data_IF_862934900780
#
_entry.id   IF_862934900780
#
_cell.length_a   1.000
_cell.length_b   1.000
_cell.length_c   1.000
_cell.angle_alpha   90.00
_cell.angle_beta   90.00
_cell.angle_gamma   90.00
#
_symmetry.space_group_name_H-M   'P 1'
#
loop_
_entity.id
_entity.type
_entity.pdbx_description
1 polymer ?
#
# COMPACT_ATOMS: atom_id res chain seq x y z
N UNK A 1 -19.02 -21.52 12.93
CA UNK A 1 -19.76 -21.93 12.16
C UNK A 1 -20.77 -19.97 11.93
N UNK A 2 -20.21 -19.58 10.94
CA UNK A 2 -21.11 -18.33 10.29
C UNK A 2 -21.94 -18.40 9.00
N UNK A 3 -23.37 -17.92 9.54
CA UNK A 3 -24.48 -18.76 8.59
C UNK A 3 -25.25 -17.10 8.13
N UNK A 4 -25.55 -17.46 7.10
CA UNK A 4 -25.86 -16.10 6.51
C UNK A 4 -26.93 -16.12 4.96
N UNK A 5 -27.86 -15.97 5.60
CA UNK A 5 -29.42 -16.10 4.57
C UNK A 5 -29.35 -15.05 3.25
N UNK A 6 -29.41 -15.33 2.24
CA UNK A 6 -29.38 -14.62 0.83
C UNK A 6 -30.60 -15.16 -0.29
N UNK A 7 -31.55 -14.23 -0.47
CA UNK A 7 -32.67 -14.73 -0.91
C UNK A 7 -33.58 -15.84 -0.80
N UNK A 8 -33.32 -16.43 0.35
CA UNK A 8 -33.94 -17.48 0.76
C UNK A 8 -32.90 -18.89 0.84
N UNK A 9 -31.55 -18.63 0.71
CA UNK A 9 -30.89 -19.56 0.56
C UNK A 9 -29.47 -19.47 1.59
N UNK A 10 -29.43 -20.33 2.57
CA UNK A 10 -28.46 -20.32 3.65
C UNK A 10 -26.94 -21.01 3.49
N UNK A 11 -25.81 -19.81 3.21
CA UNK A 11 -24.81 -20.35 3.41
C UNK A 11 -24.30 -20.10 4.79
N UNK A 12 -23.30 -21.24 4.89
CA UNK A 12 -23.10 -22.00 5.81
C UNK A 12 -21.36 -22.01 5.89
N UNK A 13 -20.25 -20.92 6.50
CA UNK A 13 -18.87 -21.66 6.52
C UNK A 13 -18.32 -21.59 7.82
N UNK A 14 -17.20 -22.02 8.05
CA UNK A 14 -16.38 -21.98 9.16
C UNK A 14 -15.74 -20.71 9.22
N UNK A 15 -15.70 -20.23 10.72
CA UNK A 15 -14.85 -18.67 10.45
C UNK A 15 -13.51 -18.84 10.12
N UNK A 16 -12.56 -17.80 10.03
CA UNK A 16 -11.02 -17.96 9.18
C UNK A 16 -10.28 -18.13 10.52
N UNK A 17 -10.79 -18.93 11.66
CA UNK A 17 -9.49 -19.06 12.96
C UNK A 17 -7.93 -19.57 12.27
N UNK A 18 -7.58 -19.25 11.45
CA UNK A 18 -5.82 -19.42 11.24
C UNK A 18 -5.24 -18.61 12.17
N UNK A 19 -4.40 -19.24 13.08
CA UNK A 19 -3.13 -18.41 14.00
C UNK A 19 -2.47 -17.95 12.65
N UNK A 20 -1.94 -16.71 13.17
CA UNK A 20 -0.82 -16.10 12.17
C UNK A 20 0.35 -16.19 13.20
N UNK A 21 1.49 -16.65 13.09
CA UNK A 21 2.62 -16.45 13.77
C UNK A 21 3.84 -17.34 12.76
N UNK A 22 4.30 -17.27 13.87
CA UNK A 22 6.31 -17.85 12.83
C UNK A 22 6.22 -19.61 12.61
N UNK A 23 4.97 -20.15 12.73
CA UNK A 23 5.01 -21.55 12.98
C UNK A 23 4.83 -21.25 11.24
N UNK A 24 4.04 -20.52 10.66
CA UNK A 24 3.62 -20.61 9.09
C UNK A 24 4.92 -20.05 8.15
N UNK A 25 6.02 -19.73 8.74
CA UNK A 25 7.45 -19.65 7.92
C UNK A 25 8.34 -20.62 8.11
N UNK A 26 8.14 -21.48 8.44
CA UNK A 26 8.89 -22.82 8.89
C UNK A 26 8.88 -23.39 7.83
N UNK A 27 8.57 -23.42 6.42
CA UNK A 27 8.54 -24.24 5.24
C UNK A 27 8.39 -23.01 3.85
N UNK A 28 9.96 -22.84 4.49
CA UNK A 28 10.38 -22.28 3.16
C UNK A 28 10.91 -22.84 1.38
N UNK A 29 10.20 -22.30 1.04
CA UNK A 29 9.80 -23.28 -0.29
C UNK A 29 11.19 -22.46 -1.67
N UNK A 30 11.16 -21.23 -1.25
CA UNK A 30 12.21 -20.99 -2.15
C UNK A 30 13.70 -21.25 -2.53
N UNK A 31 14.64 -20.75 -3.07
CA UNK A 31 15.64 -21.14 -3.21
C UNK A 31 16.48 -21.10 -2.07
N UNK A 32 16.65 -19.45 -2.03
CA UNK A 32 17.24 -18.76 -0.44
C UNK A 32 15.98 -19.68 0.67
N UNK A 33 16.50 -19.82 1.66
CA UNK A 33 15.72 -20.50 2.95
C UNK A 33 15.74 -19.63 3.81
N UNK A 34 17.02 -18.69 3.81
CA UNK A 34 16.88 -17.36 4.88
C UNK A 34 15.74 -16.39 4.92
N UNK A 35 15.02 -16.32 6.04
CA UNK A 35 13.99 -15.32 6.68
C UNK A 35 14.78 -14.38 7.20
N UNK A 36 15.28 -13.34 7.09
CA UNK A 36 15.88 -12.22 8.11
C UNK A 36 14.52 -12.05 9.23
N UNK A 37 14.87 -11.84 10.18
CA UNK A 37 14.28 -11.68 11.60
C UNK A 37 13.28 -10.10 11.42
N UNK A 38 13.72 -9.56 10.70
CA UNK A 38 12.62 -8.01 10.57
C UNK A 38 11.62 -8.93 9.21
N UNK A 39 12.25 -9.11 8.33
CA UNK A 39 11.26 -9.99 7.23
C UNK A 39 9.85 -11.11 7.72
N UNK A 40 10.85 -11.65 9.05
CA UNK A 40 9.63 -12.44 9.19
C UNK A 40 8.23 -11.45 10.05
N UNK A 41 8.90 -10.60 10.69
CA UNK A 41 7.89 -9.54 11.48
C UNK A 41 6.63 -8.95 10.42
N UNK A 42 7.45 -8.54 9.56
CA UNK A 42 7.07 -7.97 8.54
C UNK A 42 5.65 -8.74 7.33
N UNK A 43 6.27 -10.14 7.09
CA UNK A 43 5.67 -11.01 6.31
C UNK A 43 4.65 -12.06 7.85
N UNK A 44 4.51 -11.77 9.07
CA UNK A 44 3.81 -11.67 9.99
C UNK A 44 2.23 -10.84 10.10
N UNK A 45 2.99 -9.67 9.60
CA UNK A 45 1.82 -8.20 9.79
C UNK A 45 0.87 -7.86 8.28
N UNK A 46 1.66 -8.47 7.50
CA UNK A 46 1.23 -8.37 5.76
C UNK A 46 0.00 -9.80 5.97
N UNK A 47 0.20 -10.93 6.69
CA UNK A 47 -0.66 -12.13 7.01
C UNK A 47 -1.85 -12.01 7.85
N UNK A 48 -1.63 -11.21 8.63
CA UNK A 48 -2.71 -10.62 9.83
C UNK A 48 -3.62 -9.23 9.29
N UNK A 49 -2.66 -8.65 8.39
CA UNK A 49 -3.50 -7.22 7.50
C UNK A 49 -4.08 -8.47 6.41
N UNK A 50 -3.84 -9.36 5.81
CA UNK A 50 -4.68 -10.17 4.78
C UNK A 50 -5.74 -10.92 5.72
N UNK A 51 -5.91 -11.56 6.65
CA UNK A 51 -6.64 -12.26 7.46
C UNK A 51 -8.00 -11.41 7.75
N UNK A 52 -8.01 -10.16 7.76
CA UNK A 52 -9.17 -9.08 7.89
C UNK A 52 -9.68 -8.31 6.53
N UNK A 53 -8.89 -8.54 5.26
CA UNK A 53 -9.22 -7.97 4.29
C UNK A 53 -10.18 -9.14 3.23
N UNK A 54 -11.02 -8.38 2.30
CA UNK A 54 -11.93 -9.24 1.41
C UNK A 54 -10.66 -9.77 0.53
N UNK A 55 -10.75 -10.72 -0.21
CA UNK A 55 -10.17 -11.79 -1.10
C UNK A 55 -11.07 -11.10 -2.38
N UNK A 56 -9.91 -10.95 -3.48
CA UNK A 56 -8.27 -10.74 -3.54
C UNK A 56 -7.66 -10.06 -3.42
N UNK A 57 -6.63 -10.32 -2.44
CA UNK A 57 -6.18 -9.39 -1.30
C UNK A 57 -4.31 -9.34 -1.15
N UNK A 58 -3.91 -8.10 -1.42
CA UNK A 58 -2.37 -8.51 -1.33
C UNK A 58 -2.06 -7.55 -0.26
N UNK A 59 -0.71 -7.70 0.56
CA UNK A 59 -0.25 -6.86 1.42
C UNK A 59 1.07 -6.25 1.38
N UNK A 60 1.52 -5.38 1.13
CA UNK A 60 3.32 -4.71 1.20
C UNK A 60 3.66 -4.36 2.88
N UNK A 61 4.46 -5.24 3.24
CA UNK A 61 4.87 -4.50 4.46
C UNK A 61 6.25 -4.13 4.61
N UNK A 62 6.62 -3.24 5.54
CA UNK A 62 8.01 -2.72 6.06
C UNK A 62 8.12 -2.57 7.11
N UNK A 63 9.05 -3.01 7.75
CA UNK A 63 9.52 -2.27 9.26
C UNK A 63 8.42 -2.41 10.18
N UNK A 64 7.44 -3.55 10.11
CA UNK A 64 6.50 -3.55 11.16
C UNK A 64 5.30 -2.98 10.81
N UNK A 65 5.28 -2.52 9.81
CA UNK A 65 4.52 -1.53 9.06
C UNK A 65 3.41 -2.01 7.88
N UNK A 66 2.02 -2.55 7.86
CA UNK A 66 1.78 -2.92 6.80
C UNK A 66 1.33 -1.05 5.75
N UNK A 67 2.17 -1.03 4.38
CA UNK A 67 2.35 0.04 3.75
C UNK A 67 1.81 0.08 2.35
N UNK A 68 1.37 -0.88 1.79
CA UNK A 68 0.73 -0.67 1.05
C UNK A 68 -0.77 -2.28 0.96
N UNK A 69 -1.67 -2.11 0.82
CA UNK A 69 -2.62 -2.72 0.55
C UNK A 69 -4.06 -2.84 -0.53
N UNK A 70 -4.00 -3.48 -1.39
CA UNK A 70 -4.38 -4.09 -2.51
C UNK A 70 -6.16 -5.14 -1.74
N UNK A 71 -7.26 -4.72 -1.72
CA UNK A 71 -7.95 -5.85 -1.17
C UNK A 71 -9.52 -5.85 -2.26
N UNK A 72 -10.57 -6.90 -2.02
CA UNK A 72 -11.72 -6.79 -2.79
C UNK A 72 -11.51 -6.74 -4.31
N UNK A 73 -10.68 -7.08 -5.11
CA UNK A 73 -10.18 -7.18 -6.27
C UNK A 73 -10.67 -7.95 -6.94
N UNK A 74 -10.97 -8.08 -7.89
CA UNK A 74 -11.67 -9.17 -9.19
C UNK A 74 -10.46 -10.17 -9.42
N UNK A 75 -9.20 -9.56 -9.55
CA UNK A 75 -8.12 -10.48 -9.99
C UNK A 75 -6.50 -9.93 -9.11
N UNK A 76 -5.77 -11.24 -8.63
CA UNK A 76 -4.74 -10.60 -8.18
C UNK A 76 -3.88 -9.56 -8.72
N UNK A 77 -3.89 -9.88 -9.81
CA UNK A 77 -3.31 -8.39 -10.99
C UNK A 77 -3.30 -7.20 -10.78
N UNK A 78 -4.76 -6.80 -10.35
CA UNK A 78 -5.59 -5.74 -9.88
C UNK A 78 -5.17 -5.27 -8.25
N UNK A 79 -5.01 -6.69 -7.36
CA UNK A 79 -4.45 -6.43 -6.09
C UNK A 79 -3.35 -6.04 -5.98
N UNK A 80 -2.33 -6.57 -6.63
CA UNK A 80 -0.79 -6.57 -6.53
C UNK A 80 -0.49 -4.57 -7.07
N UNK A 81 -1.44 -4.14 -8.34
CA UNK A 81 -0.67 -2.87 -8.59
C UNK A 81 -1.35 -1.77 -7.33
N UNK A 82 -2.53 -2.46 -7.15
CA UNK A 82 -3.11 -0.91 -5.78
C UNK A 82 -2.43 -1.25 -4.61
N UNK A 83 -2.21 -2.09 -4.19
CA UNK A 83 -1.01 -2.45 -3.17
C UNK A 83 0.89 -1.97 -3.52
N UNK A 84 0.67 -1.99 -3.99
CA UNK A 84 2.15 -1.54 -4.87
C UNK A 84 2.01 0.13 -5.20
N UNK A 85 1.00 0.26 -5.54
CA UNK A 85 0.80 1.83 -5.98
C UNK A 85 0.68 2.52 -4.42
N UNK A 86 0.00 2.05 -3.63
CA UNK A 86 0.00 2.39 -2.15
C UNK A 86 1.60 2.50 -1.39
N UNK A 87 2.09 1.50 -1.89
CA UNK A 87 3.21 1.53 -0.89
C UNK A 87 4.42 2.79 -1.85
N UNK A 88 4.18 3.06 -3.24
CA UNK A 88 5.19 4.21 -3.33
C UNK A 88 4.54 4.98 -3.12
N UNK A 89 3.53 5.36 -2.88
CA UNK A 89 2.87 6.96 -2.32
C UNK A 89 3.36 6.83 -0.62
N UNK A 90 3.33 5.54 -0.23
CA UNK A 90 3.82 5.72 1.11
C UNK A 90 5.09 6.46 1.53
N UNK A 91 5.82 5.84 0.42
CA UNK A 91 7.54 6.32 0.07
C UNK A 91 7.82 7.45 -0.27
N UNK A 92 6.87 7.94 -1.92
CA UNK A 92 7.19 9.27 -1.68
C UNK A 92 6.50 10.31 -1.32
N UNK A 93 5.71 10.11 -0.05
CA UNK A 93 5.43 11.15 0.36
C UNK A 93 6.63 11.10 1.62
N UNK A 94 7.69 10.71 2.21
CA UNK A 94 8.60 10.63 2.62
C UNK A 94 10.22 11.27 2.03
N UNK A 95 9.77 11.50 0.74
CA UNK A 95 10.45 12.08 -0.22
C UNK A 95 10.58 13.78 0.54
N UNK A 96 11.90 14.53 0.68
CA UNK A 96 12.12 15.95 1.07
C UNK A 96 11.66 16.78 0.10
N UNK A 97 11.53 16.28 -1.22
CA UNK A 97 10.86 17.48 -1.80
C UNK A 97 8.96 17.51 -1.30
N UNK A 98 9.04 16.30 -0.93
CA UNK A 98 7.70 16.17 -0.38
C UNK A 98 7.34 16.69 0.77
N UNK A 99 8.09 16.64 1.80
CA UNK A 99 8.27 17.03 3.38
C UNK A 99 8.34 18.66 3.03
N UNK A 100 9.31 19.34 2.49
CA UNK A 100 9.68 20.74 2.27
C UNK A 100 8.20 21.39 1.27
N UNK A 101 7.51 20.92 0.42
CA UNK A 101 6.30 21.71 0.06
C UNK A 101 5.96 22.97 0.68
N UNK A 102 6.16 23.95 0.03
CA UNK A 102 6.19 26.11 1.13
C UNK A 102 4.48 25.71 0.89
N UNK A 103 3.82 25.22 1.58
CA UNK A 103 2.53 25.15 2.42
C UNK A 103 1.68 26.38 2.43
N UNK A 104 1.20 27.07 2.16
CA UNK A 104 0.44 28.31 3.39
C UNK A 104 0.45 28.17 4.74
N UNK A 105 -0.14 29.10 5.64
CA UNK A 105 0.12 28.97 7.21
C UNK A 105 -0.72 28.27 7.66
N UNK A 106 -2.46 28.88 6.92
CA UNK A 106 -3.68 28.59 7.31
C UNK A 106 -4.22 27.44 6.07
N UNK A 107 -3.66 26.63 6.09
CA UNK A 107 -3.97 25.35 4.94
C UNK A 107 -4.43 24.17 6.04
N UNK A 108 -5.71 23.80 6.32
CA UNK A 108 -6.14 22.95 6.80
C UNK A 108 -5.43 21.58 6.53
N UNK A 109 -5.20 20.55 7.73
CA UNK A 109 -4.51 19.43 7.59
C UNK A 109 -4.98 18.64 6.43
N UNK A 110 -6.03 18.07 6.61
CA UNK A 110 -7.39 17.88 4.96
C UNK A 110 -6.97 18.31 3.73
N UNK A 111 -7.05 19.56 3.96
CA UNK A 111 -6.30 19.62 2.50
C UNK A 111 -4.81 19.66 2.05
N UNK A 112 -4.06 19.70 3.17
CA UNK A 112 -2.57 19.59 2.95
C UNK A 112 -2.80 18.42 2.29
N UNK A 113 -3.19 16.90 3.36
CA UNK A 113 -2.86 15.76 3.21
C UNK A 113 -3.49 15.48 1.01
N UNK A 114 -4.57 15.73 1.20
CA UNK A 114 -5.21 15.81 -0.37
C UNK A 114 -4.43 16.39 -1.04
N UNK A 115 -3.53 17.62 -1.04
CA UNK A 115 -2.87 18.27 -1.50
C UNK A 115 -1.27 17.62 -2.15
N UNK A 116 -0.80 16.43 -1.13
CA UNK A 116 0.60 16.06 -1.24
C UNK A 116 -0.15 14.46 -2.02
N UNK A 117 -1.09 14.05 -1.78
CA UNK A 117 -1.69 12.73 -2.60
C UNK A 117 -1.78 13.04 -4.27
N UNK A 118 -2.32 14.21 -4.33
CA UNK A 118 -2.47 14.96 -5.50
C UNK A 118 -1.47 15.31 -6.62
N UNK A 119 -0.25 15.86 -5.75
CA UNK A 119 0.69 16.18 -6.18
C UNK A 119 2.05 15.53 -6.20
N UNK A 120 1.79 14.15 -5.95
CA UNK A 120 2.84 12.76 -6.36
C UNK A 120 2.08 11.74 -7.33
N UNK A 121 0.97 12.04 -7.56
CA UNK A 121 -0.02 11.53 -8.92
C UNK A 121 0.29 12.25 -9.86
N UNK A 122 -0.66 11.09 -11.11
CA UNK A 122 0.07 11.68 -12.52
C UNK A 122 -1.25 13.27 -12.71
N UNK A 123 -1.69 13.34 -12.02
CA UNK A 123 -3.11 14.37 -11.63
C UNK A 123 -2.59 15.50 -11.06
N UNK A 124 -1.04 15.58 -11.06
CA UNK A 124 -0.50 16.79 -10.18
C UNK A 124 -0.76 18.33 -10.52
N UNK A 125 -1.25 18.67 -11.60
CA UNK A 125 -1.43 19.83 -12.21
C UNK A 125 -2.99 20.37 -12.06
N UNK A 126 -3.66 19.38 -11.11
CA UNK A 126 -4.93 19.28 -10.16
C UNK A 126 -4.48 20.82 -8.97
N UNK A 127 -2.89 20.63 -8.39
CA UNK A 127 -2.83 21.44 -7.52
C UNK A 127 -1.87 22.57 -7.96
N UNK A 128 -1.15 22.42 -9.16
CA UNK A 128 -0.05 23.17 -9.95
C UNK A 128 -0.39 24.11 -10.76
N UNK A 129 -1.64 23.84 -11.42
CA UNK A 129 -2.31 25.31 -12.34
C UNK A 129 -2.45 26.33 -11.83
N UNK A 130 -2.01 27.40 -12.59
CA UNK A 130 -2.00 28.71 -12.18
C UNK A 130 -3.77 28.78 -12.09
N UNK A 131 -3.70 29.96 -10.63
CA UNK A 131 -5.16 29.98 -10.22
C UNK A 131 -5.32 28.87 -9.17
N UNK A 132 -5.20 28.00 -9.13
CA UNK A 132 -4.92 26.62 -8.30
C UNK A 132 -4.12 26.56 -7.22
N UNK A 133 -3.02 26.38 -7.48
CA UNK A 133 -1.77 26.25 -6.42
C UNK A 133 -1.35 27.77 -5.36
N UNK A 134 -1.77 29.26 -5.64
CA UNK A 134 -2.01 29.97 -5.21
C UNK A 134 -2.80 29.89 -3.22
N UNK A 135 -3.92 29.04 -3.71
CA UNK A 135 -4.85 28.75 -2.73
C UNK A 135 -4.36 27.12 -1.96
N UNK A 136 -3.35 26.73 -2.07
CA UNK A 136 -2.43 25.62 -1.15
C UNK A 136 -1.05 26.48 -0.66
N UNK A 137 -0.37 26.67 -1.69
CA UNK A 137 1.15 26.78 -1.64
C UNK A 137 1.65 28.64 -1.05
N UNK A 138 2.41 28.95 -0.60
CA UNK A 138 2.90 29.85 -0.32
C UNK A 138 3.71 30.44 -2.05
N UNK A 139 4.35 29.67 -2.26
CA UNK A 139 5.11 29.91 -3.89
C UNK A 139 4.69 28.74 -5.03
N UNK A 140 4.78 28.82 -5.84
CA UNK A 140 4.39 27.24 -6.76
C UNK A 140 5.42 26.03 -6.66
N UNK A 141 4.92 24.89 -6.65
CA UNK A 141 6.20 23.78 -6.47
C UNK A 141 6.77 23.66 -7.74
N UNK A 142 8.00 22.98 -7.90
CA UNK A 142 8.27 22.46 -9.05
C UNK A 142 7.48 21.01 -9.34
N UNK A 143 7.41 20.59 -10.43
CA UNK A 143 6.52 19.31 -10.37
C UNK A 143 7.82 18.71 -10.12
N UNK A 144 6.85 17.61 -9.48
CA UNK A 144 7.98 15.67 -8.98
C UNK A 144 7.29 14.97 -10.31
N UNK A 145 8.86 15.08 -11.39
CA UNK A 145 8.88 14.30 -12.16
C UNK A 145 9.08 13.27 -12.31
N UNK A 146 8.79 12.18 -12.83
CA UNK A 146 9.09 10.76 -12.91
C UNK A 146 10.17 9.87 -13.24
N UNK A 147 11.50 11.04 -13.36
CA UNK A 147 12.59 10.67 -13.40
C UNK A 147 13.09 10.27 -11.50
N UNK A 148 12.68 11.79 -11.01
CA UNK A 148 12.83 11.94 -9.60
C UNK A 148 12.11 10.72 -8.53
N UNK A 149 10.75 10.49 -8.79
CA UNK A 149 10.14 9.83 -8.22
C UNK A 149 10.94 8.44 -8.54
N UNK A 150 11.17 7.94 -9.71
CA UNK A 150 11.43 6.99 -9.72
C UNK A 150 13.15 6.62 -8.84
N UNK A 151 13.83 7.96 -9.23
CA UNK A 151 14.88 7.91 -8.20
C UNK A 151 15.00 7.73 -6.44
N UNK A 152 13.57 7.99 -6.25
CA UNK A 152 13.50 7.91 -5.01
C UNK A 152 12.94 6.35 -4.24
N UNK A 153 11.91 6.24 -5.56
CA UNK A 153 11.63 4.68 -5.27
C UNK A 153 12.19 3.28 -5.23
N UNK A 154 13.49 4.02 -6.19
CA UNK A 154 14.57 2.73 -5.80
C UNK A 154 15.34 2.53 -4.72
N UNK A 155 15.87 3.42 -4.18
CA UNK A 155 15.82 3.56 -2.79
C UNK A 155 15.16 2.52 -1.94
N UNK A 156 13.98 2.13 -2.13
CA UNK A 156 13.13 1.80 -1.25
C UNK A 156 13.60 -0.02 -1.37
N UNK A 157 13.96 -0.62 -0.11
CA UNK A 157 14.46 -1.88 -0.06
C UNK A 157 13.40 -2.56 1.29
N UNK A 158 14.04 -4.11 1.42
CA UNK A 158 13.68 -4.60 2.57
C UNK A 158 11.69 -4.32 2.91
N UNK A 159 11.48 -4.86 1.63
CA UNK A 159 9.75 -4.83 1.34
C UNK A 159 9.38 -6.31 1.38
N UNK A 160 8.51 -6.53 2.27
CA UNK A 160 7.83 -7.81 2.35
C UNK A 160 6.12 -8.04 1.80
N UNK A 161 6.15 -9.07 1.32
CA UNK A 161 4.77 -9.09 0.22
C UNK A 161 4.36 -10.50 0.80
N UNK A 162 2.88 -10.21 1.28
CA UNK A 162 1.89 -11.39 1.74
C UNK A 162 0.51 -11.57 0.55
N UNK A 163 -0.14 -12.57 0.31
CA UNK A 163 -1.20 -13.03 -0.52
C UNK A 163 -1.90 -14.20 0.52
N UNK A 164 -3.24 -13.64 0.38
CA UNK A 164 -4.57 -14.61 0.83
C UNK A 164 -4.24 -15.83 -0.18
N UNK A 165 -3.74 -15.98 -1.07
CA UNK A 165 -3.91 -16.95 -2.30
C UNK A 165 -2.68 -17.00 -2.92
N UNK A 166 -2.66 -17.87 -3.83
CA UNK A 166 -1.23 -17.91 -4.79
C UNK A 166 -0.99 -17.21 -6.16
N UNK A 167 -0.34 -16.74 -6.97
CA UNK A 167 -0.44 -15.75 -8.05
C UNK A 167 -0.40 -16.59 -9.17
N UNK A 168 -1.92 -16.32 -10.00
CA UNK A 168 -2.02 -16.98 -11.03
C UNK A 168 -0.93 -16.65 -12.44
N UNK A 169 -0.64 -15.84 -12.28
CA UNK A 169 0.64 -15.30 -13.42
C UNK A 169 2.05 -16.07 -12.98
N UNK A 170 2.58 -16.41 -14.26
CA UNK A 170 3.24 -17.26 -14.60
C UNK A 170 4.81 -16.18 -14.10
N UNK A 171 6.02 -16.89 -14.27
CA UNK A 171 7.16 -15.85 -13.38
C UNK A 171 7.12 -14.92 -13.88
#
# INVERSE_FOLDING_TARGET
IERKQVYGIVFEQGRNELKIDEELLKEVVTANKEIPDSAKIDLIISLITLKYTQSNSVCFAKGGQAIGIGAGQQSRVHCTRLAGNKADNWFLRQCPKVLNLPFADKIRRADRDNAIDVYIGEDYMDVLADGRWENIFREKPEVFTKEEKRAWLDQMTDVALGSDAFFPFGD
#
